data_IF_317586665060
#
_entry.id   IF_317586665060
#
_cell.length_a   1.000
_cell.length_b   1.000
_cell.length_c   1.000
_cell.angle_alpha   90.00
_cell.angle_beta   90.00
_cell.angle_gamma   90.00
#
_symmetry.space_group_name_H-M   'P 1'
#
loop_
_entity.id
_entity.type
_entity.pdbx_description
1 polymer ?
#
# COMPACT_ATOMS: atom_id res chain seq x y z
N UNK A 1 1.22 -3.73 0.89
CA UNK A 1 -0.40 -2.89 0.57
C UNK A 1 -0.31 -3.46 -1.04
N UNK A 2 -2.08 -3.76 -1.14
CA UNK A 2 -2.44 -4.38 -2.94
C UNK A 2 -3.14 -3.38 -2.79
N UNK A 3 -3.01 -2.45 -3.94
CA UNK A 3 -4.14 -1.15 -4.57
C UNK A 3 -4.24 -1.86 -6.11
N UNK A 4 -5.02 -1.58 -6.63
CA UNK A 4 -5.19 -0.83 -8.32
C UNK A 4 -6.29 0.49 -8.65
N UNK A 5 -5.33 1.05 -9.18
CA UNK A 5 -5.84 2.67 -9.09
C UNK A 5 -6.10 2.89 -10.79
N UNK A 6 -7.05 3.55 -11.47
CA UNK A 6 -7.36 3.60 -12.87
C UNK A 6 -6.02 4.91 -13.34
N UNK A 7 -5.52 4.82 -14.33
CA UNK A 7 -4.62 5.72 -14.74
C UNK A 7 -5.07 7.12 -15.66
N UNK A 8 -6.18 6.32 -16.72
CA UNK A 8 -7.07 6.52 -17.51
C UNK A 8 -8.54 6.33 -17.94
N UNK A 9 -9.02 5.98 -18.79
CA UNK A 9 -10.29 5.49 -19.16
C UNK A 9 -9.89 4.14 -19.49
N UNK A 10 -8.74 3.84 -19.95
CA UNK A 10 -8.25 2.82 -20.78
C UNK A 10 -7.05 1.92 -20.14
N UNK A 11 -6.35 2.26 -19.21
CA UNK A 11 -5.34 1.65 -18.23
C UNK A 11 -5.60 1.46 -16.71
N UNK A 12 -5.63 0.81 -15.65
CA UNK A 12 -5.07 0.70 -13.99
C UNK A 12 -4.01 0.17 -13.97
N UNK A 13 -3.07 0.46 -12.86
CA UNK A 13 -2.37 0.39 -12.31
C UNK A 13 -2.70 -0.75 -11.00
N UNK A 14 -1.97 -2.01 -11.60
CA UNK A 14 -2.24 -3.10 -10.29
C UNK A 14 -0.66 -2.58 -9.21
N UNK A 15 -0.62 -2.35 -8.00
CA UNK A 15 0.82 -2.38 -7.20
C UNK A 15 0.92 -3.04 -6.16
N UNK A 16 1.94 -3.15 -5.76
CA UNK A 16 2.34 -4.07 -4.39
C UNK A 16 3.15 -3.20 -3.84
N UNK A 17 2.74 -2.43 -2.69
CA UNK A 17 3.73 -1.49 -2.24
C UNK A 17 3.85 -1.72 -0.52
N UNK A 18 5.05 -1.16 -0.33
CA UNK A 18 5.58 -0.71 1.54
C UNK A 18 4.68 0.72 2.06
N UNK A 19 4.60 -0.16 2.85
CA UNK A 19 3.75 1.05 3.63
C UNK A 19 5.12 1.34 4.71
N UNK A 20 5.67 3.11 3.86
CA UNK A 20 6.76 3.83 5.20
C UNK A 20 5.86 4.83 5.79
N UNK A 21 5.93 4.83 7.09
CA UNK A 21 5.11 6.19 7.72
C UNK A 21 3.59 6.42 7.01
N UNK A 22 4.00 7.64 6.61
CA UNK A 22 2.65 8.39 5.99
C UNK A 22 2.31 7.78 4.34
N UNK A 23 3.31 7.19 3.30
CA UNK A 23 3.09 6.70 2.43
C UNK A 23 3.02 5.19 1.90
N UNK A 24 2.83 4.85 0.97
CA UNK A 24 2.74 3.58 0.13
C UNK A 24 3.82 3.79 -0.56
N UNK A 25 5.15 3.42 -0.96
CA UNK A 25 6.37 3.19 -1.66
C UNK A 25 5.77 2.00 -2.75
N UNK A 26 5.83 1.90 -4.02
CA UNK A 26 5.86 0.76 -4.91
C UNK A 26 6.75 -0.05 -4.90
N UNK A 27 6.76 -1.42 -4.59
CA UNK A 27 7.79 -2.48 -4.61
C UNK A 27 7.63 -3.27 -6.38
N UNK A 28 6.42 -3.47 -6.46
CA UNK A 28 6.47 -3.84 -7.81
C UNK A 28 4.68 -3.45 -8.77
N UNK A 29 4.38 -3.41 -9.91
CA UNK A 29 3.42 -3.08 -10.12
C UNK A 29 3.78 -3.72 -11.69
N UNK A 30 1.99 -3.61 -12.50
CA UNK A 30 1.87 -3.84 -13.67
C UNK A 30 1.28 -2.55 -14.54
N UNK A 31 0.82 -2.32 -15.50
CA UNK A 31 -0.59 -1.41 -16.17
C UNK A 31 -1.04 -2.45 -17.17
N UNK A 32 -2.34 -2.27 -16.59
CA UNK A 32 -3.06 -3.30 -16.88
C UNK A 32 -4.20 -2.67 -17.96
N UNK A 33 -4.90 -3.67 -19.15
CA UNK A 33 -6.39 -2.71 -19.52
C UNK A 33 -7.42 -2.57 -18.76
N UNK A 34 -8.20 -1.90 -18.53
CA UNK A 34 -9.31 -1.12 -17.49
C UNK A 34 -10.30 -1.85 -17.59
N UNK A 35 -10.74 -2.29 -19.30
CA UNK A 35 -12.12 -2.50 -19.53
C UNK A 35 -11.73 -3.79 -20.52
N UNK A 36 -10.47 -4.57 -20.50
CA UNK A 36 -10.63 -5.75 -21.38
C UNK A 36 -10.20 -6.42 -19.94
N UNK A 37 -10.49 -7.98 -20.14
CA UNK A 37 -10.20 -9.14 -19.71
C UNK A 37 -8.71 -9.55 -20.19
N UNK A 38 -7.88 -9.74 -18.77
CA UNK A 38 -7.06 -9.94 -18.46
C UNK A 38 -6.56 -11.18 -19.00
N UNK A 39 -5.27 -11.61 -20.18
CA UNK A 39 -5.46 -12.71 -20.43
C UNK A 39 -5.34 -14.21 -19.55
N UNK A 40 -4.07 -13.38 -18.51
CA UNK A 40 -3.74 -14.15 -17.76
C UNK A 40 -4.41 -14.45 -16.42
N UNK A 41 -5.71 -13.72 -16.27
CA UNK A 41 -6.82 -13.27 -15.01
C UNK A 41 -5.67 -12.62 -13.96
N UNK A 42 -6.67 -12.02 -13.12
CA UNK A 42 -6.46 -11.21 -12.45
C UNK A 42 -5.08 -11.86 -10.96
N UNK A 43 -5.77 -13.59 -10.90
CA UNK A 43 -4.71 -13.77 -9.39
C UNK A 43 -3.72 -14.16 -9.74
N UNK A 44 -3.43 -15.06 -11.41
CA UNK A 44 -2.16 -15.65 -12.13
C UNK A 44 -0.98 -13.90 -12.27
N UNK A 45 -1.30 -13.09 -12.65
CA UNK A 45 -0.78 -11.67 -12.03
C UNK A 45 0.01 -11.73 -10.91
N UNK A 46 -1.21 -11.69 -9.75
CA UNK A 46 -0.69 -10.91 -8.64
C UNK A 46 -0.24 -12.32 -8.16
N UNK A 47 -0.29 -13.37 -8.41
CA UNK A 47 1.23 -14.54 -8.28
C UNK A 47 2.34 -14.07 -8.72
N UNK A 48 2.64 -13.75 -9.63
CA UNK A 48 3.63 -13.45 -10.52
C UNK A 48 4.64 -12.27 -9.54
N UNK A 49 3.70 -11.13 -9.06
CA UNK A 49 4.19 -10.19 -8.53
C UNK A 49 4.76 -10.47 -7.32
N UNK A 50 3.53 -11.51 -6.81
CA UNK A 50 4.21 -11.86 -5.01
C UNK A 50 5.77 -12.19 -5.27
N UNK A 51 5.72 -13.66 -5.90
CA UNK A 51 6.99 -14.29 -6.55
C UNK A 51 8.27 -13.58 -6.50
N UNK A 52 7.82 -12.17 -7.65
CA UNK A 52 9.14 -11.49 -7.67
C UNK A 52 9.72 -10.88 -6.50
N UNK A 53 8.60 -10.61 -5.37
CA UNK A 53 8.86 -10.07 -4.08
C UNK A 53 8.80 -10.94 -3.33
N UNK A 54 8.95 -12.30 -3.31
CA UNK A 54 9.47 -13.55 -2.34
C UNK A 54 10.42 -13.28 -1.48
N UNK A 55 11.69 -13.32 -2.83
CA UNK A 55 12.90 -13.59 -2.11
C UNK A 55 13.63 -12.57 -1.64
N UNK A 56 13.15 -11.40 -1.93
CA UNK A 56 13.50 -10.15 -1.28
C UNK A 56 12.63 -9.89 0.02
N UNK A 57 11.36 -10.32 0.04
CA UNK A 57 10.86 -10.51 1.75
C UNK A 57 11.08 -11.64 2.64
N UNK A 58 11.52 -12.64 2.02
CA UNK A 58 11.46 -14.00 3.01
C UNK A 58 12.41 -13.68 4.22
N UNK A 59 12.76 -12.83 4.66
CA UNK A 59 13.59 -12.53 5.94
C UNK A 59 12.56 -11.82 6.57
N UNK A 60 11.41 -11.49 6.72
CA UNK A 60 10.70 -9.98 6.59
C UNK A 60 9.02 -10.96 7.56
N UNK A 61 8.54 -10.14 8.71
CA UNK A 61 6.81 -10.67 8.60
C UNK A 61 6.39 -9.74 7.68
N UNK A 62 5.75 -10.28 6.66
CA UNK A 62 5.04 -9.55 6.19
C UNK A 62 3.20 -9.71 6.47
N UNK A 63 3.03 -8.35 6.04
CA UNK A 63 1.33 -8.60 6.27
C UNK A 63 0.67 -7.84 4.90
N UNK A 64 -0.04 -8.40 4.55
CA UNK A 64 -0.77 -7.52 3.05
C UNK A 64 -1.86 -7.42 3.30
N UNK A 65 -2.11 -6.21 3.02
CA UNK A 65 -3.44 -5.06 2.81
C UNK A 65 -3.66 -5.12 1.68
N UNK A 66 -5.15 -5.20 1.29
CA UNK A 66 -5.87 -4.89 0.45
C UNK A 66 -7.62 -4.49 1.00
N UNK A 67 -7.87 -3.97 -0.36
CA UNK A 67 -9.40 -3.37 -0.51
C UNK A 67 -10.51 -4.28 -0.67
N UNK A 68 -11.27 -4.24 -0.80
CA UNK A 68 -12.70 -5.14 -0.95
C UNK A 68 -12.48 -5.56 -2.53
N UNK A 69 -12.14 -4.72 -3.45
CA UNK A 69 -12.31 -5.36 -4.88
C UNK A 69 -11.15 -6.37 -5.17
N UNK A 70 -10.37 -6.57 -4.55
CA UNK A 70 -8.76 -7.63 -4.24
C UNK A 70 -9.41 -8.72 -3.21
N UNK A 71 -10.64 -8.67 -2.55
CA UNK A 71 -10.21 -10.28 -1.10
C UNK A 71 -11.14 -10.93 -2.23
N UNK A 72 -10.71 -12.09 -1.40
CA UNK A 72 -11.49 -13.61 -1.75
C UNK A 72 -10.28 -14.54 -1.33
N UNK A 73 -11.00 -15.72 -1.56
CA UNK A 73 -10.27 -16.98 -1.23
C UNK A 73 -8.81 -17.56 -2.23
N UNK A 74 -8.61 -16.98 -3.43
CA UNK A 74 -7.69 -16.88 -4.33
C UNK A 74 -6.65 -15.81 -3.56
N UNK A 75 -6.85 -14.86 -3.17
CA UNK A 75 -5.83 -14.06 -2.83
C UNK A 75 -5.55 -14.41 -1.35
N UNK A 76 -6.16 -15.19 -0.60
CA UNK A 76 -5.26 -15.78 0.65
C UNK A 76 -4.83 -16.85 0.37
N UNK A 77 -4.99 -17.23 -0.50
CA UNK A 77 -4.55 -18.71 -0.89
C UNK A 77 -3.29 -18.60 -1.58
N UNK A 78 -3.07 -16.88 -2.18
CA UNK A 78 -1.40 -16.80 -2.96
C UNK A 78 -0.93 -15.91 -1.73
N UNK A 79 -1.63 -15.42 -0.43
CA UNK A 79 -0.59 -15.12 0.64
C UNK A 79 -0.24 -16.10 1.09
N UNK A 80 -0.74 -17.27 1.33
CA UNK A 80 -0.49 -18.29 2.55
C UNK A 80 0.86 -19.32 1.66
N UNK A 81 0.61 -19.23 0.27
CA UNK A 81 2.23 -19.97 -0.54
C UNK A 81 2.74 -19.15 -0.48
N UNK A 82 2.85 -17.59 -0.48
CA UNK A 82 4.15 -16.68 0.32
C UNK A 82 4.48 -16.92 1.40
N UNK A 83 4.23 -17.44 2.51
CA UNK A 83 3.60 -17.32 4.25
C UNK A 83 3.41 -15.84 4.57
N UNK A 84 2.61 -14.73 3.82
CA UNK A 84 2.57 -13.97 4.36
C UNK A 84 1.39 -14.04 5.12
N UNK A 85 0.82 -13.13 6.22
CA UNK A 85 0.14 -12.65 6.83
C UNK A 85 -1.18 -11.67 5.47
N UNK A 86 -2.39 -11.98 6.52
CA UNK A 86 -3.36 -11.17 5.30
C UNK A 86 -4.02 -10.29 6.22
N UNK A 87 -4.59 -9.00 5.73
CA UNK A 87 -6.03 -8.20 6.28
C UNK A 87 -6.65 -7.82 5.32
N UNK A 88 -8.00 -8.17 5.29
CA UNK A 88 -8.49 -7.96 3.13
C UNK A 88 -9.58 -7.43 4.22
N UNK A 89 -10.09 -6.36 3.90
CA UNK A 89 -11.55 -5.90 3.70
C UNK A 89 -12.48 -6.71 2.65
N UNK A 90 -13.62 -7.10 3.46
CA UNK A 90 -14.95 -8.02 2.40
C UNK A 90 -16.34 -7.55 2.58
N UNK A 91 -17.10 -7.94 1.53
CA UNK A 91 -18.11 -6.84 1.51
C UNK A 91 -19.43 -7.84 2.74
N UNK A 92 -20.25 -6.72 3.53
CA UNK A 92 -21.23 -6.93 4.07
C UNK A 92 -21.81 -8.22 3.94
N UNK A 93 -21.71 -8.64 2.67
CA UNK A 93 -22.80 -9.53 1.75
C UNK A 93 -22.13 -11.40 2.08
N UNK A 94 -21.02 -11.44 2.27
CA UNK A 94 -19.99 -12.56 2.71
C UNK A 94 -20.87 -13.13 3.59
N UNK A 95 -21.16 -14.57 3.66
CA UNK A 95 -21.64 -15.26 5.02
C UNK A 95 -20.69 -15.79 5.85
N UNK A 96 -21.01 -15.41 6.98
CA UNK A 96 -20.46 -16.23 7.57
C UNK A 96 -20.98 -16.98 8.73
N UNK A 97 -20.01 -18.00 9.41
CA UNK A 97 -20.20 -18.58 11.05
C UNK A 97 -19.40 -18.14 12.10
N UNK A 98 -19.78 -18.05 13.26
CA UNK A 98 -19.04 -17.22 14.36
C UNK A 98 -18.47 -18.49 15.17
N UNK A 99 -17.56 -18.37 15.78
CA UNK A 99 -17.31 -19.00 17.07
C UNK A 99 -17.79 -18.38 18.19
N UNK A 100 -18.89 -19.00 19.34
CA UNK A 100 -19.56 -18.84 19.97
C UNK A 100 -19.91 -19.63 20.82
N UNK A 101 -19.33 -19.34 22.16
CA UNK A 101 -19.57 -20.86 23.43
C UNK A 101 -19.17 -22.10 23.44
N UNK A 102 -17.90 -22.10 22.47
CA UNK A 102 -17.60 -23.72 21.87
C UNK A 102 -18.06 -24.16 20.68
N UNK A 103 -18.86 -23.36 20.01
CA UNK A 103 -19.34 -24.18 18.44
C UNK A 103 -19.79 -22.82 18.14
N UNK A 104 -19.95 -23.41 16.68
CA UNK A 104 -20.17 -22.54 15.22
C UNK A 104 -21.67 -22.32 15.21
N UNK A 105 -21.94 -21.42 15.06
CA UNK A 105 -23.25 -20.75 14.51
C UNK A 105 -23.49 -20.93 13.10
N UNK A 106 -24.85 -20.82 12.88
CA UNK A 106 -25.34 -20.92 11.71
C UNK A 106 -25.29 -19.45 10.54
N UNK A 107 -24.96 -19.93 9.43
CA UNK A 107 -24.52 -19.43 8.12
C UNK A 107 -25.34 -17.82 7.91
N UNK A 108 -24.67 -17.30 8.49
CA UNK A 108 -25.05 -15.31 8.34
C UNK A 108 -24.34 -14.41 7.24
N UNK A 109 -24.99 -13.38 7.12
CA UNK A 109 -24.16 -12.47 6.44
C UNK A 109 -23.55 -11.45 7.17
N UNK A 110 -22.25 -11.04 7.21
CA UNK A 110 -21.28 -10.42 7.65
C UNK A 110 -22.48 -9.30 8.37
N UNK A 111 -22.75 -8.49 7.65
CA UNK A 111 -23.68 -6.89 8.08
C UNK A 111 -24.61 -7.38 8.96
N UNK A 112 -24.90 -8.38 9.16
CA UNK A 112 -26.07 -8.91 10.77
C UNK A 112 -25.21 -9.01 11.91
N UNK A 113 -23.62 -8.87 11.50
CA UNK A 113 -22.82 -8.72 13.13
C UNK A 113 -22.92 -7.60 13.78
N UNK A 114 -22.56 -6.78 12.37
CA UNK A 114 -22.38 -5.31 12.91
C UNK A 114 -23.19 -4.61 11.78
N UNK A 115 -24.16 -4.19 12.42
CA UNK A 115 -25.48 -3.65 12.03
C UNK A 115 -25.87 -1.75 11.91
N UNK A 116 -24.97 -1.70 13.06
CA UNK A 116 -25.38 -0.15 13.81
C UNK A 116 -24.17 0.77 13.59
N UNK A 117 -24.27 1.99 14.03
CA UNK A 117 -22.79 2.54 14.17
C UNK A 117 -22.63 2.52 15.46
N UNK A 118 -21.53 2.31 15.97
CA UNK A 118 -21.26 2.47 17.60
C UNK A 118 -21.23 0.91 17.70
N UNK A 119 -21.08 0.13 17.12
CA UNK A 119 -21.04 -1.23 17.53
C UNK A 119 -19.89 -2.24 16.52
N UNK A 120 -19.34 -2.88 17.60
CA UNK A 120 -18.18 -3.66 16.99
C UNK A 120 -17.83 -4.99 17.49
N UNK A 121 -17.54 -6.23 16.63
CA UNK A 121 -17.23 -7.74 17.22
C UNK A 121 -15.79 -7.89 16.91
N UNK A 122 -14.98 -8.89 17.42
CA UNK A 122 -14.01 -9.60 17.30
C UNK A 122 -14.15 -10.77 17.29
N UNK A 123 -13.84 -11.83 16.55
CA UNK A 123 -13.40 -13.33 17.06
C UNK A 123 -13.35 -14.13 15.65
N UNK A 124 -13.44 -15.35 15.75
CA UNK A 124 -13.13 -16.36 14.95
C UNK A 124 -14.77 -16.79 14.23
N UNK A 125 -14.28 -16.82 12.94
CA UNK A 125 -15.36 -16.71 11.95
C UNK A 125 -14.45 -18.17 11.02
N UNK A 126 -15.70 -18.97 10.19
CA UNK A 126 -15.41 -19.29 8.89
C UNK A 126 -16.28 -18.24 7.66
N UNK A 127 -15.80 -18.56 6.85
CA UNK A 127 -15.78 -17.64 6.00
C UNK A 127 -16.12 -18.66 4.59
N UNK A 128 -17.18 -18.05 3.67
CA UNK A 128 -16.80 -19.05 2.17
C UNK A 128 -17.62 -20.04 2.26
N UNK A 129 -18.88 -19.96 1.96
CA UNK A 129 -19.58 -21.72 2.29
C UNK A 129 -18.93 -22.41 1.50
N UNK A 130 -18.60 -22.31 0.38
CA UNK A 130 -17.75 -23.38 -0.94
C UNK A 130 -16.95 -23.76 -0.46
N UNK A 131 -15.75 -22.51 0.05
CA UNK A 131 -14.70 -22.94 0.24
C UNK A 131 -14.19 -22.28 1.30
N UNK A 132 -14.66 -22.68 2.25
CA UNK A 132 -14.43 -22.48 3.76
C UNK A 132 -13.16 -22.22 4.43
N UNK A 133 -13.06 -21.01 4.64
CA UNK A 133 -11.88 -20.69 5.65
C UNK A 133 -12.30 -20.32 6.77
N UNK A 134 -11.27 -21.31 7.76
CA UNK A 134 -11.36 -20.55 9.43
C UNK A 134 -10.58 -19.11 9.43
N UNK A 135 -10.40 -18.01 9.98
CA UNK A 135 -9.93 -17.05 10.05
C UNK A 135 -10.33 -16.08 11.42
N UNK A 136 -10.00 -14.89 11.65
CA UNK A 136 -10.36 -13.74 12.16
C UNK A 136 -11.16 -13.11 11.49
N UNK A 137 -12.53 -12.16 12.57
CA UNK A 137 -13.27 -10.93 11.94
C UNK A 137 -12.98 -10.22 12.88
N UNK A 138 -12.77 -8.92 12.39
CA UNK A 138 -12.65 -7.85 13.10
C UNK A 138 -13.93 -6.78 12.08
N UNK A 139 -14.73 -6.87 13.00
CA UNK A 139 -15.85 -6.01 12.57
C UNK A 139 -16.68 -4.90 13.34
N UNK A 140 -16.47 -3.34 12.86
CA UNK A 140 -16.83 -2.36 13.27
C UNK A 140 -17.34 -1.24 12.64
N UNK A 141 -18.05 0.07 12.98
CA UNK A 141 -18.90 0.26 12.62
C UNK A 141 -18.62 1.82 13.44
N UNK A 142 -17.48 2.38 13.37
CA UNK A 142 -17.03 3.82 14.10
C UNK A 142 -18.12 5.02 13.97
N UNK A 143 -18.70 5.78 14.86
CA UNK A 143 -19.22 6.98 14.89
C UNK A 143 -18.67 7.61 13.88
N UNK A 144 -19.90 8.33 12.87
CA UNK A 144 -18.83 9.21 12.08
C UNK A 144 -18.81 8.71 10.91
N UNK A 145 -18.50 7.29 10.35
CA UNK A 145 -18.27 6.34 9.26
C UNK A 145 -19.81 6.31 8.97
N UNK A 146 -19.18 6.43 6.96
CA UNK A 146 -20.05 5.83 6.75
C UNK A 146 -21.04 4.71 6.18
N UNK A 147 -20.40 3.68 6.54
CA UNK A 147 -20.65 2.32 6.81
C UNK A 147 -19.53 1.28 7.64
N UNK A 148 -19.89 -0.08 7.71
CA UNK A 148 -19.10 -0.90 8.68
C UNK A 148 -18.01 -1.43 8.12
N UNK A 149 -16.73 -1.49 8.73
CA UNK A 149 -15.76 -2.31 8.23
C UNK A 149 -16.09 -3.91 8.52
N UNK A 150 -15.77 -4.71 7.60
CA UNK A 150 -15.57 -6.02 7.80
C UNK A 150 -14.06 -6.76 7.53
N UNK A 151 -13.17 -6.95 8.68
CA UNK A 151 -12.20 -7.07 8.55
C UNK A 151 -11.69 -8.79 8.97
N UNK A 152 -11.06 -8.97 7.47
CA UNK A 152 -10.90 -10.80 7.53
C UNK A 152 -9.10 -10.72 7.73
N UNK A 153 -8.26 -10.96 7.90
CA UNK A 153 -6.93 -11.57 8.63
C UNK A 153 -6.95 -13.28 9.49
N UNK A 154 -5.74 -14.07 9.33
CA UNK A 154 -5.24 -14.91 9.90
C UNK A 154 -4.73 -14.40 11.12
N UNK A 155 -4.50 -13.82 11.35
CA UNK A 155 -4.33 -12.82 12.97
C UNK A 155 -5.05 -12.58 14.01
N UNK A 156 -5.20 -12.71 15.20
CA UNK A 156 -6.28 -12.67 16.15
C UNK A 156 -7.12 -11.27 15.98
N UNK A 157 -8.24 -11.52 16.04
CA UNK A 157 -9.26 -10.30 15.29
C UNK A 157 -8.87 -9.09 17.05
N UNK A 158 -9.04 -7.78 16.72
CA UNK A 158 -8.38 -6.59 17.43
C UNK A 158 -8.71 -5.49 16.75
N UNK A 159 -8.79 -4.58 17.56
CA UNK A 159 -8.96 -3.16 17.09
C UNK A 159 -7.73 -2.82 16.64
N UNK A 160 -6.42 -3.51 17.03
CA UNK A 160 -5.12 -2.81 16.22
C UNK A 160 -5.89 -3.11 14.97
N UNK A 161 -6.23 -4.33 14.37
CA UNK A 161 -6.30 -4.77 12.76
C UNK A 161 -7.05 -3.66 12.26
N UNK A 162 -8.16 -3.10 12.87
CA UNK A 162 -8.85 -1.83 11.96
C UNK A 162 -7.67 -0.98 12.25
N UNK A 163 -7.31 -0.56 12.92
CA UNK A 163 -6.45 0.81 12.61
C UNK A 163 -5.25 0.22 11.49
N UNK A 164 -4.75 -0.72 11.40
CA UNK A 164 -3.41 -1.33 10.69
C UNK A 164 -4.28 -1.22 9.34
N UNK A 165 -5.61 -1.80 9.21
CA UNK A 165 -6.31 -1.39 7.64
C UNK A 165 -6.60 0.40 7.19
N UNK A 166 -6.46 1.00 8.21
CA UNK A 166 -6.90 2.73 8.14
C UNK A 166 -5.89 3.13 7.75
N UNK A 167 -4.70 2.55 8.08
CA UNK A 167 -2.95 2.43 6.80
C UNK A 167 -3.37 2.99 5.73
N UNK A 168 -4.10 1.62 5.18
CA UNK A 168 -5.00 1.73 3.52
C UNK A 168 -4.75 2.98 2.84
N UNK A 169 -5.73 3.66 3.43
CA UNK A 169 -5.83 5.20 2.80
C UNK A 169 -4.76 6.30 2.76
N UNK A 170 -3.55 5.83 3.20
CA UNK A 170 -2.43 6.53 2.76
C UNK A 170 -1.68 6.02 1.38
N UNK A 171 -1.73 5.11 0.73
CA UNK A 171 -2.40 4.33 -0.89
C UNK A 171 -2.86 5.30 -1.51
N UNK A 172 -3.67 6.11 -1.00
CA UNK A 172 -4.33 7.10 -2.29
C UNK A 172 -3.38 8.63 -1.85
N UNK A 173 -2.77 8.81 -0.93
CA UNK A 173 -2.15 9.84 -0.73
C UNK A 173 -0.85 9.91 -1.52
N UNK A 174 -0.10 8.39 -1.70
CA UNK A 174 1.01 8.32 -2.90
C UNK A 174 0.60 8.35 -3.79
N UNK A 175 -0.78 8.21 -4.67
CA UNK A 175 -0.49 8.23 -5.97
C UNK A 175 -0.91 9.73 -6.37
N UNK A 176 -1.81 10.28 -5.74
CA UNK A 176 -1.92 11.83 -5.57
C UNK A 176 -1.13 12.45 -5.62
N UNK A 177 0.33 12.16 -5.22
CA UNK A 177 1.78 12.64 -5.40
C UNK A 177 2.17 12.09 -6.38
N UNK A 178 1.83 11.40 -7.58
CA UNK A 178 2.64 10.81 -8.44
C UNK A 178 1.22 11.68 -9.69
N UNK A 179 0.00 11.86 -9.29
CA UNK A 179 -0.65 12.28 -10.13
C UNK A 179 -0.55 14.16 -10.14
N UNK A 180 -2.27 14.16 -10.19
CA UNK A 180 -2.29 15.51 -9.96
C UNK A 180 -2.07 17.00 -8.82
N UNK A 181 -1.03 16.17 -8.10
CA UNK A 181 -1.06 17.06 -6.54
C UNK A 181 0.30 16.79 -6.25
N UNK A 182 1.20 16.51 -7.68
CA UNK A 182 2.63 16.36 -7.77
C UNK A 182 3.34 15.89 -9.33
N UNK A 183 3.72 14.99 -9.58
CA UNK A 183 4.20 15.14 -10.82
C UNK A 183 3.24 15.12 -12.26
N UNK A 184 2.21 15.29 -11.97
CA UNK A 184 1.03 15.44 -12.88
C UNK A 184 1.07 14.07 -14.00
N UNK A 185 1.54 12.65 -13.78
CA UNK A 185 1.80 11.86 -14.44
C UNK A 185 0.03 11.55 -15.55
N UNK A 186 -0.79 12.06 -15.35
CA UNK A 186 -1.79 12.02 -15.83
C UNK A 186 -2.07 13.25 -16.83
N UNK A 187 -1.26 14.40 -16.92
CA UNK A 187 -0.73 15.28 -17.95
C UNK A 187 0.19 14.64 -18.75
N UNK A 188 1.18 13.13 -19.02
CA UNK A 188 1.64 12.80 -19.61
C UNK A 188 1.46 12.18 -20.89
N UNK A 189 -0.28 12.35 -21.07
CA UNK A 189 -1.01 11.38 -22.02
C UNK A 189 -0.72 10.13 -22.39
N UNK A 190 0.01 9.18 -21.87
CA UNK A 190 0.82 8.77 -22.36
C UNK A 190 -0.31 6.48 -22.95
N UNK A 191 -0.51 6.50 -23.85
CA UNK A 191 -1.38 5.69 -24.00
C UNK A 191 -1.40 4.33 -24.36
N UNK A 192 0.41 4.01 -24.43
CA UNK A 192 0.95 2.76 -24.65
C UNK A 192 1.28 2.13 -23.25
N UNK A 193 0.62 1.47 -22.83
CA UNK A 193 0.88 0.16 -21.72
C UNK A 193 2.34 0.00 -20.80
N UNK A 194 3.55 -0.40 -22.24
CA UNK A 194 4.78 -0.48 -22.20
C UNK A 194 5.45 0.81 -21.76
N UNK A 195 5.02 1.66 -22.82
CA UNK A 195 5.91 2.82 -22.39
C UNK A 195 5.53 4.08 -20.81
N UNK A 196 3.93 3.59 -20.53
CA UNK A 196 3.90 4.35 -19.17
C UNK A 196 4.27 3.07 -17.74
N UNK A 197 4.79 1.76 -18.26
CA UNK A 197 5.40 0.81 -17.13
C UNK A 197 7.03 1.11 -17.22
N UNK A 198 7.45 1.88 -18.43
CA UNK A 198 8.54 2.77 -18.28
C UNK A 198 8.71 3.97 -17.69
N UNK A 199 7.95 4.85 -17.79
CA UNK A 199 7.43 6.11 -17.17
C UNK A 199 7.42 5.58 -15.42
N UNK A 200 6.72 4.47 -15.06
CA UNK A 200 5.81 4.28 -13.64
C UNK A 200 7.93 3.84 -13.01
N UNK A 201 8.39 3.30 -13.81
CA UNK A 201 9.45 2.57 -13.22
C UNK A 201 10.41 3.86 -12.75
N UNK A 202 10.69 5.08 -13.98
CA UNK A 202 11.19 6.49 -12.86
C UNK A 202 10.58 7.59 -12.31
N UNK A 203 9.66 7.38 -12.31
CA UNK A 203 8.82 8.15 -11.62
C UNK A 203 8.81 7.03 -9.89
N UNK A 204 8.55 6.24 -9.51
CA UNK A 204 9.04 5.02 -8.29
C UNK A 204 10.13 5.19 -7.76
N UNK A 205 10.99 5.06 -8.51
CA UNK A 205 12.66 5.55 -8.21
C UNK A 205 12.78 6.97 -7.75
N UNK A 206 11.90 7.83 -8.49
CA UNK A 206 12.59 9.28 -8.07
C UNK A 206 12.10 9.53 -6.68
N UNK A 207 10.89 8.81 -6.43
CA UNK A 207 9.44 9.12 -5.81
C UNK A 207 10.69 8.46 -4.03
N UNK A 208 10.68 7.59 -4.12
CA UNK A 208 11.80 6.42 -2.99
C UNK A 208 13.12 7.74 -2.63
N UNK A 209 13.91 8.11 -3.65
CA UNK A 209 14.57 9.15 -3.73
C UNK A 209 14.65 10.44 -2.74
N UNK A 210 13.32 10.84 -3.35
CA UNK A 210 12.16 12.33 -2.61
C UNK A 210 12.14 11.98 -1.50
N UNK A 211 11.58 10.69 -1.00
CA UNK A 211 11.13 10.25 0.06
C UNK A 211 12.41 10.17 1.10
N UNK A 212 13.42 9.70 0.73
CA UNK A 212 14.69 9.48 1.72
C UNK A 212 15.57 10.97 1.34
N UNK A 213 15.27 11.82 0.60
CA UNK A 213 15.55 13.18 0.53
C UNK A 213 14.82 13.74 1.76
N UNK A 214 13.55 13.59 2.17
CA UNK A 214 12.73 14.42 3.03
C UNK A 214 13.41 13.73 4.14
N UNK A 215 13.36 12.15 4.37
CA UNK A 215 13.52 11.87 6.01
C UNK A 215 15.12 12.42 6.52
N UNK A 216 16.29 12.18 5.36
CA UNK A 216 17.41 13.09 6.10
C UNK A 216 17.01 14.46 5.97
N UNK A 217 15.76 15.45 5.38
CA UNK A 217 16.08 16.65 6.26
C UNK A 217 15.38 16.75 7.44
N UNK A 218 14.50 15.82 7.76
CA UNK A 218 13.83 15.87 9.66
C UNK A 218 14.71 15.19 10.19
N UNK A 219 15.84 13.97 9.68
CA UNK A 219 16.97 13.93 10.61
C UNK A 219 17.29 14.64 11.12
N UNK A 220 18.59 15.74 10.25
CA UNK A 220 19.10 16.46 10.43
C UNK A 220 18.68 18.00 10.88
N UNK A 221 17.05 17.87 11.42
CA UNK A 221 16.87 18.97 11.71
C UNK A 221 16.27 19.84 10.61
N UNK A 222 16.55 19.96 9.52
CA UNK A 222 16.16 20.92 8.50
C UNK A 222 14.88 21.08 7.94
N UNK A 223 13.80 20.25 8.53
CA UNK A 223 12.47 20.97 8.48
C UNK A 223 11.65 22.13 8.61
N UNK A 224 12.04 22.71 9.62
CA UNK A 224 11.68 23.75 9.98
C UNK A 224 12.06 25.29 8.81
N UNK A 225 13.18 25.33 8.22
CA UNK A 225 13.28 25.51 6.76
C UNK A 225 12.07 25.79 5.34
N UNK A 226 11.83 24.72 5.34
CA UNK A 226 10.52 24.52 4.78
C UNK A 226 9.34 24.24 4.66
N UNK A 227 9.15 23.96 6.54
CA UNK A 227 7.84 23.38 6.66
C UNK A 227 7.48 24.51 8.29
N UNK A 228 6.32 24.72 8.65
CA UNK A 228 6.26 25.75 9.47
C UNK A 228 6.23 24.99 10.94
N UNK A 229 6.80 25.38 11.92
CA UNK A 229 7.21 24.98 13.14
C UNK A 229 5.62 24.39 13.83
N UNK A 230 4.73 25.53 13.99
CA UNK A 230 3.32 25.47 14.99
C UNK A 230 2.12 24.17 14.20
N UNK A 231 2.62 24.23 12.77
CA UNK A 231 1.77 23.17 11.86
C UNK A 231 2.46 22.52 10.79
N UNK A 232 2.78 21.35 10.76
CA UNK A 232 3.72 20.12 10.28
C UNK A 232 2.62 19.50 8.64
N UNK A 233 2.31 20.73 8.39
CA UNK A 233 0.89 20.30 7.10
C UNK A 233 2.23 19.59 5.62
N UNK A 234 2.97 19.65 5.57
CA UNK A 234 3.71 19.34 4.29
C UNK A 234 4.07 17.83 4.46
N UNK A 235 3.81 17.37 2.88
CA UNK A 235 4.08 15.70 3.18
C UNK A 235 5.38 15.15 2.84
N UNK A 236 6.25 14.25 3.08
CA UNK A 236 7.41 13.83 3.21
C UNK A 236 7.53 14.14 1.40
N UNK A 237 6.64 13.54 0.61
CA UNK A 237 7.18 13.63 -0.62
C UNK A 237 7.50 14.80 -0.64
N UNK A 238 6.12 16.35 -0.84
CA UNK A 238 6.42 17.80 -0.59
C UNK A 238 7.68 18.38 -0.05
N UNK A 239 8.17 17.83 0.83
CA UNK A 239 8.99 18.00 1.76
C UNK A 239 10.37 17.53 1.17
N UNK A 240 10.28 16.53 0.51
CA UNK A 240 11.57 16.39 -0.40
C UNK A 240 12.02 16.83 -1.54
N UNK A 241 11.04 17.29 -2.32
CA UNK A 241 10.71 17.87 -3.42
C UNK A 241 11.56 19.32 -2.70
N UNK A 242 11.19 20.21 -1.77
CA UNK A 242 11.88 21.74 -1.79
C UNK A 242 12.70 21.42 -0.76
N UNK A 243 13.26 20.40 -0.39
CA UNK A 243 14.86 20.01 -0.47
C UNK A 243 15.96 19.80 -1.36
N UNK A 244 15.25 19.18 -2.42
CA UNK A 244 16.09 19.02 -3.23
C UNK A 244 16.55 19.68 -3.97
N UNK A 245 14.92 20.93 -4.74
CA UNK A 245 15.10 21.83 -5.21
C UNK A 245 16.46 22.86 -4.64
N UNK A 246 16.46 22.99 -3.18
CA UNK A 246 17.34 23.93 -2.28
C UNK A 246 18.96 23.51 -2.49
N UNK A 247 18.78 21.97 -2.18
CA UNK A 247 20.50 21.33 -2.98
C UNK A 247 20.80 21.26 -4.45
N UNK A 248 19.68 21.62 -4.92
CA UNK A 248 20.11 21.79 -6.56
C UNK A 248 20.33 23.09 -6.92
N UNK A 249 20.01 24.44 -6.15
CA UNK A 249 20.18 25.58 -6.26
C UNK A 249 21.86 26.02 -5.82
N UNK A 250 21.86 25.06 -4.57
CA UNK A 250 23.52 25.06 -3.91
C UNK A 250 24.70 24.03 -4.30
N UNK A 251 24.25 23.47 -5.16
CA UNK A 251 25.09 22.26 -5.64
C UNK A 251 26.72 23.28 -6.36
N UNK A 252 26.53 24.29 -7.14
CA UNK A 252 27.84 24.80 -7.45
C UNK A 252 28.75 25.37 -6.15
N UNK A 253 28.00 25.67 -5.13
CA UNK A 253 28.69 26.56 -4.06
C UNK A 253 28.78 26.08 -2.63
N UNK A 254 28.19 24.26 -2.66
CA UNK A 254 29.04 23.83 -1.60
C UNK A 254 28.79 22.06 -1.46
N UNK A 255 29.86 21.66 -1.20
CA UNK A 255 29.98 20.24 -1.41
C UNK A 255 29.15 19.29 -0.72
N UNK A 256 28.28 20.03 0.45
CA UNK A 256 27.39 19.04 1.34
C UNK A 256 26.19 19.27 0.70
N UNK A 257 26.25 20.06 -0.19
CA UNK A 257 24.72 19.70 -1.10
C UNK A 257 24.90 18.66 -1.71
N UNK A 258 26.44 18.54 -2.58
CA UNK A 258 26.26 17.22 -3.45
C UNK A 258 26.55 15.98 -2.69
N UNK A 259 27.19 16.27 -1.89
CA UNK A 259 27.59 14.62 -0.76
C UNK A 259 26.15 14.20 -0.10
N UNK A 260 24.82 15.37 0.40
CA UNK A 260 23.73 14.81 0.63
C UNK A 260 23.17 14.40 -0.35
N UNK A 261 23.16 15.06 -1.50
CA UNK A 261 22.28 14.36 -2.96
C UNK A 261 22.46 12.80 -2.72
N UNK A 262 23.90 12.59 -2.98
CA UNK A 262 24.86 11.69 -3.47
C UNK A 262 24.51 10.60 -2.38
N UNK A 263 24.66 10.65 -1.53
CA UNK A 263 23.84 9.62 -0.02
C UNK A 263 22.74 9.53 -0.13
N UNK A 264 21.78 10.05 -0.44
CA UNK A 264 20.44 9.91 -0.76
C UNK A 264 19.62 9.04 -1.55
N UNK A 265 20.68 8.74 -2.81
CA UNK A 265 20.45 7.67 -3.72
C UNK A 265 19.74 6.71 -3.09
N UNK A 266 19.07 5.81 -3.71
CA UNK A 266 18.78 4.14 -3.31
C UNK A 266 19.46 3.55 -3.71
N UNK A 267 20.35 3.69 -5.08
CA UNK A 267 21.15 3.12 -4.93
C UNK A 267 22.88 3.18 -4.93
N UNK A 268 23.32 1.55 -4.24
CA UNK A 268 24.68 1.59 -3.83
C UNK A 268 25.61 0.74 -4.41
N UNK A 269 27.04 1.61 -4.81
CA UNK A 269 27.60 0.13 -5.53
C UNK A 269 28.53 -0.60 -4.67
N UNK A 270 28.52 -2.22 -4.32
CA UNK A 270 28.86 -2.37 -3.67
C UNK A 270 30.08 -3.80 -4.47
N UNK A 271 30.66 -4.35 -4.21
CA UNK A 271 31.76 -5.45 -4.70
C UNK A 271 31.43 -6.04 -5.94
N UNK A 272 29.97 -6.54 -5.70
CA UNK A 272 29.51 -7.37 -6.14
C UNK A 272 27.81 -6.99 -7.75
N UNK A 273 28.58 -5.16 -7.90
CA UNK A 273 27.24 -4.78 -8.18
C UNK A 273 26.64 -2.95 -7.68
N UNK A 274 25.74 -2.99 -8.20
CA UNK A 274 24.36 -1.97 -7.66
C UNK A 274 23.75 -2.75 -7.12
N UNK A 275 23.34 -2.40 -5.72
CA UNK A 275 22.30 -2.75 -4.48
C UNK A 275 21.21 -1.52 -4.93
N UNK A 276 20.06 -1.71 -4.80
CA UNK A 276 18.84 -0.60 -3.77
C UNK A 276 19.07 -1.19 -3.02
N UNK A 277 19.22 -0.15 -1.93
CA UNK A 277 19.45 0.29 -0.89
C UNK A 277 18.68 1.23 0.14
N UNK A 278 17.53 0.76 1.06
CA UNK A 278 16.72 1.75 1.33
C UNK A 278 17.41 2.13 2.71
N UNK A 279 17.81 3.04 3.27
CA UNK A 279 18.03 3.17 5.03
C UNK A 279 17.16 4.30 5.12
N UNK A 280 16.03 3.99 5.98
CA UNK A 280 15.39 4.42 6.83
C UNK A 280 16.37 5.58 8.49
#
# INVERSE_FOLDING_TARGET
>A
MLDCTPYSDRACIVYVGLLVQSRVLPLAWRVMPLHETWDEGQWALLGKLFEQLQPHLASCDCTLIADLGLSGMPLVQLCQAQQWHYLLRIDKAHTCQRWLRGSWTDWVPCGVVVHTSGQQWFGRVRLWQEQTLEAHLSAVWDEGQREAWFLVSDQAACRRRVQEYGWRMRVESTFQDAKSRGWDLEASLIVDRQRLDRLLLVLFVAMWWVIHLAASCVHHGQRDRFDRHDRRDKSLFRLGCLWLRDLLQRIGTSACAVATLTRCLPFRRTASGWRFSLRF
#
